data_IF_432745252369
#
_entry.id   IF_432745252369
#
_cell.length_a   1.000
_cell.length_b   1.000
_cell.length_c   1.000
_cell.angle_alpha   90.00
_cell.angle_beta   90.00
_cell.angle_gamma   90.00
#
_symmetry.space_group_name_H-M   'P 1'
#
loop_
_entity.id
_entity.type
_entity.pdbx_description
1 polymer ?
#
# COMPACT_ATOMS: atom_id res chain seq x y z
N UNK A 1 -11.23 29.26 4.82
CA UNK A 1 -12.10 29.27 3.38
C UNK A 1 -13.24 29.59 3.78
N UNK A 2 -14.25 30.15 3.01
CA UNK A 2 -15.33 30.63 3.58
C UNK A 2 -16.45 29.02 3.44
N UNK A 3 -17.10 29.11 4.84
CA UNK A 3 -18.15 27.46 4.77
C UNK A 3 -18.72 27.61 3.67
N UNK A 4 -19.35 26.67 2.85
CA UNK A 4 -20.26 26.48 1.90
C UNK A 4 -21.58 26.38 2.34
N UNK A 5 -22.14 27.24 1.56
CA UNK A 5 -24.47 27.52 2.06
C UNK A 5 -24.33 25.72 1.34
N UNK A 6 -24.14 24.94 1.80
CA UNK A 6 -25.07 23.72 1.83
C UNK A 6 -26.33 24.15 2.26
N UNK A 7 -27.42 23.50 1.20
CA UNK A 7 -29.05 23.51 1.27
C UNK A 7 -29.42 22.14 1.98
N UNK A 8 -29.93 22.04 2.49
CA UNK A 8 -30.18 20.68 3.71
C UNK A 8 -31.48 20.11 2.15
N UNK A 9 -31.59 19.15 2.07
CA UNK A 9 -32.33 18.52 1.09
C UNK A 9 -33.03 17.76 1.54
N UNK A 10 -34.52 17.46 1.60
CA UNK A 10 -35.75 16.35 2.20
C UNK A 10 -35.09 14.84 2.24
N UNK A 11 -35.34 14.25 2.73
CA UNK A 11 -35.05 12.74 2.63
C UNK A 11 -35.34 12.24 1.21
N UNK A 12 -35.29 11.66 0.25
CA UNK A 12 -35.59 11.07 -1.11
C UNK A 12 -36.02 10.02 -0.53
N UNK A 13 -37.18 9.57 -1.31
CA UNK A 13 -38.07 8.26 -0.68
C UNK A 13 -37.48 6.87 -1.85
N UNK A 14 -37.09 6.55 -1.25
CA UNK A 14 -36.24 5.08 -2.01
C UNK A 14 -37.18 4.89 -3.12
N UNK A 15 -38.33 4.86 -3.23
CA UNK A 15 -39.68 4.64 -4.16
C UNK A 15 -39.48 5.75 -5.57
N UNK A 16 -38.95 6.88 -4.78
CA UNK A 16 -38.78 7.74 -5.70
C UNK A 16 -37.46 7.48 -6.67
N UNK A 17 -36.41 6.80 -6.75
CA UNK A 17 -35.80 6.91 -7.22
C UNK A 17 -34.94 6.72 -8.75
N UNK A 18 -35.88 6.24 -9.29
CA UNK A 18 -36.55 5.57 -10.42
C UNK A 18 -36.93 7.28 -11.13
N UNK A 19 -37.09 8.61 -10.80
CA UNK A 19 -37.95 9.71 -11.30
C UNK A 19 -36.89 10.90 -10.68
N UNK A 20 -35.49 10.63 -10.13
CA UNK A 20 -34.76 11.59 -10.13
C UNK A 20 -34.15 11.96 -11.39
N UNK A 21 -34.13 12.41 -12.36
CA UNK A 21 -33.61 12.81 -13.94
C UNK A 21 -32.87 14.04 -13.33
N UNK A 22 -31.70 14.00 -13.18
CA UNK A 22 -31.09 15.53 -13.35
C UNK A 22 -31.44 16.18 -14.43
N UNK A 23 -32.51 17.14 -14.74
CA UNK A 23 -32.54 18.11 -15.70
C UNK A 23 -31.09 18.75 -16.15
N UNK A 24 -31.11 19.19 -16.99
CA UNK A 24 -30.19 19.51 -18.08
C UNK A 24 -29.51 20.97 -17.95
N UNK A 25 -30.36 21.69 -17.02
CA UNK A 25 -29.79 23.18 -16.57
C UNK A 25 -29.06 22.91 -15.46
N UNK A 26 -29.10 21.75 -14.48
CA UNK A 26 -28.78 21.24 -13.30
C UNK A 26 -27.06 21.16 -13.41
N UNK A 27 -25.94 22.30 -13.35
CA UNK A 27 -24.61 22.63 -13.49
C UNK A 27 -24.36 20.87 -12.24
N UNK A 28 -23.05 20.03 -13.14
CA UNK A 28 -22.07 19.53 -12.32
C UNK A 28 -21.08 20.01 -12.17
N UNK A 29 -20.57 19.91 -11.19
CA UNK A 29 -19.55 20.64 -10.79
C UNK A 29 -18.64 20.06 -10.39
N UNK A 30 -17.19 19.66 -10.49
CA UNK A 30 -15.89 18.92 -9.47
C UNK A 30 -15.85 20.10 -8.63
N UNK A 31 -15.93 19.53 -7.28
CA UNK A 31 -15.50 20.56 -5.76
C UNK A 31 -14.23 20.63 -5.60
N UNK A 32 -13.42 18.78 -5.64
CA UNK A 32 -12.17 18.53 -5.40
C UNK A 32 -11.59 17.65 -6.13
N UNK A 33 -10.55 17.59 -6.21
CA UNK A 33 -9.68 16.07 -6.86
C UNK A 33 -8.55 15.78 -5.42
N UNK A 34 -8.55 14.56 -4.91
CA UNK A 34 -7.30 13.97 -4.37
C UNK A 34 -6.58 12.83 -5.16
N UNK A 35 -5.68 13.11 -4.79
CA UNK A 35 -4.29 12.15 -5.30
C UNK A 35 -3.46 12.44 -4.67
N UNK A 36 -2.74 10.79 -4.47
CA UNK A 36 -1.46 10.47 -4.23
C UNK A 36 -0.57 9.96 -5.08
N UNK A 37 0.12 10.57 -5.20
CA UNK A 37 1.70 9.72 -6.20
C UNK A 37 3.04 10.35 -5.76
N UNK A 38 4.14 10.00 -6.53
CA UNK A 38 5.49 10.24 -5.89
C UNK A 38 6.12 11.41 -5.29
N UNK A 39 5.43 12.91 -5.52
CA UNK A 39 5.35 13.76 -5.24
C UNK A 39 3.99 13.85 -3.89
N UNK A 40 3.72 13.07 -2.88
CA UNK A 40 2.38 13.32 -2.21
C UNK A 40 0.91 13.93 -2.86
N UNK A 41 0.42 14.46 -2.60
CA UNK A 41 -0.62 14.91 -2.92
C UNK A 41 -0.53 16.05 -4.24
N UNK A 42 -1.94 15.77 -5.08
CA UNK A 42 -2.09 16.77 -6.60
C UNK A 42 -1.61 18.07 -6.42
N UNK A 43 -1.73 18.61 -5.10
CA UNK A 43 -1.06 19.87 -4.79
C UNK A 43 0.36 20.11 -4.80
N UNK A 44 1.35 19.25 -4.46
CA UNK A 44 2.54 18.90 -4.36
C UNK A 44 3.36 18.76 -5.38
N UNK A 45 2.76 17.73 -6.23
CA UNK A 45 3.09 16.96 -7.79
C UNK A 45 2.91 18.29 -8.47
N UNK A 46 1.83 19.12 -8.56
CA UNK A 46 1.67 20.23 -9.44
C UNK A 46 3.21 21.23 -9.44
N UNK A 47 3.58 21.01 -7.91
CA UNK A 47 4.10 22.20 -7.60
C UNK A 47 5.46 21.53 -8.14
N UNK A 48 6.19 20.35 -7.41
CA UNK A 48 7.23 20.10 -8.44
C UNK A 48 7.22 19.59 -9.83
N UNK A 49 6.13 19.34 -10.27
CA UNK A 49 6.70 19.24 -11.65
C UNK A 49 7.09 20.67 -12.20
N UNK A 50 6.30 21.68 -12.12
CA UNK A 50 6.67 23.10 -12.28
C UNK A 50 7.64 23.52 -12.02
N UNK A 51 8.14 23.45 -10.84
CA UNK A 51 9.58 23.70 -9.94
C UNK A 51 10.90 23.01 -10.50
N UNK A 52 10.44 21.76 -11.53
CA UNK A 52 11.62 21.08 -12.30
C UNK A 52 12.73 22.06 -13.58
N UNK A 53 13.71 22.22 -12.58
CA UNK A 53 14.89 22.82 -13.96
C UNK A 53 15.50 22.03 -14.67
N UNK A 54 16.20 22.47 -15.93
CA UNK A 54 16.57 21.75 -16.86
C UNK A 54 17.77 21.09 -16.10
N UNK A 55 18.82 21.21 -14.97
CA UNK A 55 19.88 20.47 -13.95
C UNK A 55 19.41 19.64 -13.68
N UNK A 56 17.79 19.18 -13.53
CA UNK A 56 17.67 18.44 -12.37
C UNK A 56 16.93 18.95 -10.57
N UNK A 57 17.01 19.97 -11.18
CA UNK A 57 16.93 20.33 -9.28
C UNK A 57 15.74 20.68 -9.69
N UNK A 58 14.66 20.98 -8.37
CA UNK A 58 13.12 20.78 -8.16
C UNK A 58 12.93 21.88 -7.04
N UNK A 59 12.54 23.23 -7.62
CA UNK A 59 11.89 24.27 -6.33
C UNK A 59 10.72 23.84 -5.84
N UNK A 60 10.21 24.04 -4.82
CA UNK A 60 9.28 23.72 -4.11
C UNK A 60 8.70 24.93 -2.79
N UNK A 61 7.41 25.01 -3.27
CA UNK A 61 7.36 26.19 -2.26
C UNK A 61 6.81 25.78 -0.77
N UNK A 62 6.75 26.39 0.63
CA UNK A 62 7.21 26.42 1.46
C UNK A 62 5.97 25.37 2.69
N UNK A 63 4.67 25.87 1.64
CA UNK A 63 3.77 24.44 2.40
C UNK A 63 3.91 23.20 1.49
N UNK A 64 4.20 23.19 0.21
CA UNK A 64 4.90 22.06 -0.02
C UNK A 64 5.98 20.69 0.49
N UNK A 65 6.32 21.50 1.31
CA UNK A 65 8.04 21.42 1.89
C UNK A 65 7.28 21.14 3.12
N UNK A 66 6.45 21.72 3.53
CA UNK A 66 5.71 21.50 5.29
C UNK A 66 4.79 20.32 4.84
N UNK A 67 3.74 20.23 4.01
CA UNK A 67 3.09 19.05 3.89
C UNK A 67 3.78 17.46 3.36
N UNK A 68 5.09 17.75 2.72
CA UNK A 68 6.04 16.67 2.17
C UNK A 68 6.59 16.22 3.75
N UNK A 69 7.07 17.20 4.62
CA UNK A 69 8.02 16.38 5.57
C UNK A 69 7.22 16.04 6.88
N UNK A 70 5.40 16.48 6.45
CA UNK A 70 4.32 15.78 7.88
C UNK A 70 4.21 14.46 7.35
N UNK A 71 4.32 14.38 5.51
CA UNK A 71 3.60 13.10 5.18
C UNK A 71 4.45 12.14 5.31
N UNK A 72 6.17 12.21 5.26
CA UNK A 72 7.27 11.60 5.55
C UNK A 72 7.51 11.37 7.09
N UNK A 73 6.82 11.96 8.18
CA UNK A 73 7.22 11.69 9.48
C UNK A 73 8.30 12.69 10.27
N UNK A 74 8.66 13.07 9.03
CA UNK A 74 9.59 14.53 9.33
C UNK A 74 9.45 15.58 10.70
N UNK A 75 7.69 16.07 10.43
CA UNK A 75 7.18 16.75 11.36
C UNK A 75 6.28 16.27 11.49
N UNK A 76 5.75 16.37 13.21
CA UNK A 76 4.09 16.31 13.76
C UNK A 76 4.02 17.98 13.92
N UNK A 77 2.70 17.84 14.02
CA UNK A 77 1.86 19.20 14.38
C UNK A 77 1.77 18.25 16.26
N UNK A 78 1.71 19.02 17.27
CA UNK A 78 0.65 19.00 18.37
C UNK A 78 0.85 20.61 19.27
N UNK A 79 -0.60 20.30 20.19
CA UNK A 79 -1.10 21.36 20.61
C UNK A 79 -0.34 21.43 22.20
N UNK A 80 0.70 20.54 22.72
CA UNK A 80 0.94 21.02 24.04
C UNK A 80 2.46 20.49 23.89
N UNK A 81 3.26 21.35 24.47
CA UNK A 81 3.57 21.78 25.31
C UNK A 81 3.07 23.41 24.71
N UNK A 82 2.97 23.37 23.90
CA UNK A 82 2.97 24.54 22.83
C UNK A 82 2.47 24.12 21.35
N UNK A 83 1.42 24.56 21.12
CA UNK A 83 0.61 24.52 19.60
C UNK A 83 2.47 25.18 18.78
N UNK A 84 2.20 23.56 17.39
CA UNK A 84 3.01 24.15 16.46
C UNK A 84 3.85 22.72 15.97
N UNK A 85 4.80 22.94 15.07
CA UNK A 85 5.52 22.07 14.36
C UNK A 85 6.52 21.13 15.55
N UNK A 86 7.05 20.08 15.44
CA UNK A 86 7.84 19.44 16.08
C UNK A 86 8.15 18.31 15.46
N UNK A 87 9.80 18.43 15.17
CA UNK A 87 10.65 17.00 14.57
C UNK A 87 10.55 15.84 15.37
N UNK A 88 11.35 15.18 14.56
CA UNK A 88 11.61 13.69 15.55
C UNK A 88 12.20 13.81 16.94
N UNK A 89 12.99 14.46 17.05
CA UNK A 89 13.23 14.72 18.12
C UNK A 89 12.75 15.81 19.37
N UNK A 90 11.27 15.76 19.36
CA UNK A 90 10.38 16.44 20.49
C UNK A 90 11.29 18.16 20.27
N UNK A 91 11.47 18.55 19.29
CA UNK A 91 12.07 20.23 19.34
C UNK A 91 11.00 21.06 18.29
N UNK A 92 10.41 22.00 18.72
CA UNK A 92 9.83 23.22 18.15
C UNK A 92 10.57 23.67 17.22
N UNK A 93 10.01 23.59 16.02
CA UNK A 93 10.25 24.29 14.28
C UNK A 93 9.76 24.98 14.31
N UNK A 94 10.23 26.30 13.99
CA UNK A 94 9.28 27.68 13.99
C UNK A 94 8.68 27.34 12.09
N UNK A 95 7.61 27.76 11.78
CA UNK A 95 6.90 26.97 10.54
C UNK A 95 7.82 27.84 9.46
N UNK A 96 8.34 28.96 9.87
CA UNK A 96 9.30 29.65 8.48
C UNK A 96 10.34 29.10 8.46
N UNK A 97 10.87 28.62 8.80
CA UNK A 97 12.57 27.28 9.05
C UNK A 97 12.40 26.28 8.45
N UNK A 98 10.77 26.27 8.57
CA UNK A 98 10.57 24.39 8.31
C UNK A 98 11.03 24.32 6.49
N UNK A 99 10.93 25.51 5.39
CA UNK A 99 11.34 24.81 4.06
C UNK A 99 12.72 24.83 3.68
N UNK A 100 13.04 25.85 4.63
CA UNK A 100 15.25 26.14 4.19
C UNK A 100 15.48 24.53 5.08
N UNK A 101 15.30 24.23 6.30
CA UNK A 101 15.82 23.29 7.29
C UNK A 101 15.21 21.62 6.43
N UNK A 102 13.97 21.27 5.60
CA UNK A 102 13.58 20.06 5.16
C UNK A 102 13.70 20.13 3.38
N UNK A 103 13.97 20.97 2.60
CA UNK A 103 14.06 21.15 1.44
C UNK A 103 14.54 19.86 0.90
N UNK A 104 15.77 19.66 1.00
CA UNK A 104 16.65 18.97 0.03
C UNK A 104 16.48 17.63 0.96
N UNK A 105 15.84 17.32 1.88
CA UNK A 105 15.53 16.20 2.34
C UNK A 105 14.35 15.57 1.76
N UNK A 106 13.35 16.26 2.06
CA UNK A 106 12.05 16.02 0.79
C UNK A 106 12.19 15.95 -0.37
N UNK A 107 13.27 16.53 -1.09
CA UNK A 107 13.36 16.33 -3.07
C UNK A 107 13.89 14.83 -2.83
N UNK A 108 14.89 14.61 -1.87
CA UNK A 108 15.29 13.38 -1.82
C UNK A 108 14.39 12.32 -1.57
N UNK A 109 13.73 12.50 -1.01
CA UNK A 109 12.84 11.56 -0.50
C UNK A 109 11.42 11.22 -1.64
N UNK A 110 11.33 12.09 -2.45
CA UNK A 110 10.12 12.09 -3.31
C UNK A 110 10.48 11.76 -4.80
N UNK A 111 9.68 11.67 -5.18
CA UNK A 111 9.20 11.43 -7.08
C UNK A 111 10.18 9.85 -7.56
N UNK A 112 10.86 10.93 -8.64
CA UNK A 112 11.23 9.26 -9.22
C UNK A 112 12.68 9.08 -8.82
N UNK A 113 13.10 7.69 -8.16
CA UNK A 113 13.93 7.48 -7.04
C UNK A 113 14.71 5.89 -7.72
N UNK A 114 15.50 5.25 -7.42
CA UNK A 114 15.86 3.97 -7.37
C UNK A 114 15.08 3.59 -6.81
N UNK A 115 15.21 1.92 -6.71
CA UNK A 115 14.41 1.33 -6.15
C UNK A 115 15.73 0.62 -5.04
N UNK A 116 15.42 0.79 -3.78
CA UNK A 116 16.19 0.11 -2.94
C UNK A 116 16.16 -1.29 -3.32
N UNK A 117 17.22 -1.98 -2.37
CA UNK A 117 17.33 -3.06 -2.41
C UNK A 117 16.43 -4.22 -1.49
N UNK A 118 15.84 -4.89 -1.88
CA UNK A 118 14.63 -5.50 -0.78
C UNK A 118 13.67 -4.89 -1.28
N UNK A 119 12.82 -3.77 -2.08
CA UNK A 119 11.75 -3.09 -2.41
C UNK A 119 11.51 -3.69 -3.03
N UNK A 120 11.57 -5.20 -3.11
CA UNK A 120 10.15 -5.74 -3.68
C UNK A 120 9.87 -6.73 -3.33
N UNK A 121 9.71 -7.20 -1.85
CA UNK A 121 10.16 -7.60 -0.70
C UNK A 121 9.09 -6.52 -0.14
N UNK A 122 8.31 -6.48 0.58
CA UNK A 122 7.16 -5.80 1.70
C UNK A 122 6.49 -6.83 2.60
N UNK A 123 7.34 -8.22 2.30
CA UNK A 123 7.21 -9.15 3.26
C UNK A 123 7.96 -9.05 4.27
N UNK A 124 7.42 -9.10 5.33
CA UNK A 124 7.97 -8.90 6.99
C UNK A 124 9.10 -9.52 7.50
N UNK A 125 10.08 -8.91 7.75
CA UNK A 125 11.65 -8.79 8.49
C UNK A 125 11.77 -10.20 8.69
N UNK A 126 12.53 -11.26 7.86
CA UNK A 126 13.16 -12.10 7.34
C UNK A 126 12.95 -12.96 6.34
N UNK A 127 13.33 -12.85 5.42
CA UNK A 127 14.28 -13.34 4.12
C UNK A 127 13.27 -14.11 3.39
N UNK A 128 12.03 -13.78 2.68
CA UNK A 128 11.67 -14.36 1.76
C UNK A 128 12.23 -13.99 1.07
N UNK A 129 12.97 -15.10 0.07
CA UNK A 129 13.55 -15.28 -0.92
C UNK A 129 12.08 -15.51 -1.74
N UNK A 130 12.02 -14.94 -2.67
CA UNK A 130 11.35 -15.30 -3.77
C UNK A 130 11.28 -16.71 -4.84
N UNK A 131 10.88 -17.65 -3.78
CA UNK A 131 10.89 -19.04 -4.32
C UNK A 131 10.47 -19.50 -5.61
N UNK A 132 10.83 -20.29 -6.83
CA UNK A 132 10.80 -20.48 -8.36
C UNK A 132 10.52 -22.05 -7.62
N UNK A 133 9.01 -22.98 -8.45
CA UNK A 133 9.56 -23.65 -8.64
C UNK A 133 9.93 -24.46 -9.81
N UNK A 134 10.51 -25.46 -9.29
CA UNK A 134 11.71 -25.72 -10.65
C UNK A 134 11.42 -27.61 -10.66
N UNK A 135 11.27 -27.90 -12.06
CA UNK A 135 11.48 -29.32 -12.10
C UNK A 135 12.63 -30.23 -12.10
N UNK A 136 13.02 -31.09 -11.85
CA UNK A 136 14.19 -31.50 -11.90
C UNK A 136 14.24 -32.33 -13.92
N UNK A 137 14.90 -32.20 -14.27
CA UNK A 137 14.99 -33.23 -15.74
C UNK A 137 15.87 -34.01 -15.43
N UNK A 138 16.74 -34.61 -14.40
CA UNK A 138 17.51 -36.05 -13.94
C UNK A 138 17.72 -35.69 -12.68
N UNK A 139 17.83 -37.20 -12.34
CA UNK A 139 18.43 -37.37 -10.76
C UNK A 139 19.51 -36.68 -10.00
N UNK A 140 18.79 -36.06 -9.00
CA UNK A 140 19.68 -35.55 -7.76
C UNK A 140 20.03 -35.96 -6.95
N UNK A 141 21.31 -36.50 -6.21
CA UNK A 141 21.55 -37.36 -5.15
C UNK A 141 22.53 -36.27 -3.93
N UNK A 142 22.10 -36.36 -3.11
CA UNK A 142 23.07 -35.67 -1.78
C UNK A 142 22.56 -36.49 -0.61
N UNK A 143 24.09 -36.10 0.32
CA UNK A 143 24.26 -36.63 1.52
C UNK A 143 23.64 -35.76 2.48
N UNK A 144 23.19 -36.48 3.95
CA UNK A 144 22.24 -35.46 4.99
C UNK A 144 23.01 -36.49 6.01
N UNK A 145 23.09 -36.21 7.35
CA UNK A 145 23.58 -36.93 8.41
C UNK A 145 22.69 -37.41 9.23
N UNK A 146 21.45 -38.24 9.07
CA UNK A 146 20.41 -38.83 9.70
C UNK A 146 19.54 -39.19 9.21
N UNK A 147 19.00 -40.57 9.41
CA UNK A 147 17.73 -40.84 8.69
C UNK A 147 16.19 -40.17 8.83
N UNK A 148 15.89 -39.63 9.48
CA UNK A 148 15.11 -38.80 10.68
C UNK A 148 14.91 -37.41 9.42
N UNK A 149 16.72 -36.58 9.34
CA UNK A 149 16.38 -36.02 8.16
C UNK A 149 16.42 -36.35 6.52
N UNK A 150 16.50 -37.50 6.53
CA UNK A 150 16.25 -37.89 4.96
C UNK A 150 14.82 -38.50 4.69
N UNK A 151 14.26 -38.67 5.44
CA UNK A 151 12.39 -38.94 5.99
C UNK A 151 11.73 -37.52 5.44
N UNK A 152 11.92 -36.64 5.95
CA UNK A 152 11.75 -35.43 5.52
C UNK A 152 11.45 -34.94 4.11
N UNK A 153 12.42 -35.09 3.48
CA UNK A 153 12.66 -35.34 1.96
C UNK A 153 12.22 -36.15 1.29
N UNK A 154 11.38 -37.15 1.53
CA UNK A 154 10.50 -38.34 1.70
C UNK A 154 9.11 -37.69 1.75
N UNK A 155 8.79 -37.30 2.91
CA UNK A 155 7.10 -36.87 3.35
C UNK A 155 6.89 -35.44 2.13
N UNK A 156 8.02 -34.49 1.49
CA UNK A 156 7.80 -33.77 0.88
C UNK A 156 7.17 -34.22 -0.50
N UNK A 157 7.97 -35.15 -0.99
CA UNK A 157 7.78 -35.60 -2.17
C UNK A 157 8.05 -37.14 -2.25
N UNK A 158 6.71 -38.19 -1.75
CA UNK A 158 7.11 -39.70 -1.84
C UNK A 158 7.00 -40.45 -3.07
N UNK A 159 6.17 -39.38 -3.77
CA UNK A 159 6.51 -40.10 -5.57
C UNK A 159 8.00 -39.96 -5.96
N UNK A 160 8.31 -39.36 -5.90
CA UNK A 160 9.67 -38.81 -6.58
C UNK A 160 10.95 -38.59 -5.62
N UNK A 161 11.05 -39.70 -4.51
CA UNK A 161 12.16 -39.16 -3.64
C UNK A 161 12.36 -40.62 -3.12
N UNK A 162 13.95 -41.10 -3.00
CA UNK A 162 14.54 -42.22 -2.43
C UNK A 162 15.49 -42.00 -1.15
N UNK A 163 15.38 -42.87 -0.53
CA UNK A 163 16.47 -42.38 0.58
C UNK A 163 17.79 -44.40 0.86
N UNK A 164 18.24 -44.17 0.70
CA UNK A 164 20.11 -45.17 1.47
C UNK A 164 20.51 -44.91 2.20
N UNK A 165 20.95 -45.70 2.91
CA UNK A 165 22.03 -45.50 3.70
C UNK A 165 23.80 -45.85 3.24
N UNK A 166 24.32 -45.00 3.47
CA UNK A 166 26.03 -44.70 2.48
C UNK A 166 26.61 -45.23 3.55
N UNK A 167 27.11 -46.88 3.53
CA UNK A 167 27.82 -47.43 4.23
C UNK A 167 29.51 -47.33 4.21
N UNK A 168 29.91 -46.09 3.37
CA UNK A 168 31.16 -45.42 3.72
C UNK A 168 31.29 -44.40 4.27
N UNK A 169 30.44 -43.59 4.46
CA UNK A 169 30.14 -42.16 5.39
C UNK A 169 29.42 -42.74 6.23
N UNK A 170 28.39 -43.69 6.88
CA UNK A 170 27.75 -43.17 7.91
C UNK A 170 26.23 -42.56 7.85
N UNK A 171 26.16 -41.70 6.63
CA UNK A 171 25.61 -41.11 6.25
C UNK A 171 24.01 -41.16 5.30
N UNK A 172 22.79 -40.53 5.12
CA UNK A 172 22.34 -40.86 4.23
C UNK A 172 21.87 -40.24 3.15
N UNK A 173 22.06 -41.12 1.76
CA UNK A 173 22.24 -40.77 0.74
C UNK A 173 20.06 -40.18 0.30
N UNK A 174 19.82 -39.33 -0.25
CA UNK A 174 18.70 -38.73 -0.51
C UNK A 174 18.73 -38.46 -2.33
N UNK A 175 18.29 -39.07 -2.84
CA UNK A 175 17.55 -39.06 -4.44
C UNK A 175 16.64 -38.55 -5.03
N UNK A 176 16.52 -37.25 -5.30
CA UNK A 176 15.41 -36.33 -5.85
C UNK A 176 15.29 -37.11 -7.19
N UNK A 177 14.48 -37.98 -7.95
CA UNK A 177 14.11 -38.29 -9.37
C UNK A 177 13.93 -37.08 -10.50
N UNK A 178 14.05 -37.30 -11.28
CA UNK A 178 13.55 -36.96 -12.46
C UNK A 178 12.12 -36.38 -11.91
N UNK A 179 11.24 -35.07 -12.51
CA UNK A 179 9.80 -34.73 -12.44
C UNK A 179 9.82 -34.23 -11.06
N UNK A 180 10.58 -34.38 -9.97
CA UNK A 180 10.40 -34.23 -8.85
C UNK A 180 10.74 -32.17 -9.06
N UNK A 181 9.40 -31.58 -7.92
CA UNK A 181 9.16 -30.23 -7.91
C UNK A 181 10.15 -30.06 -6.78
N UNK A 182 11.70 -29.10 -7.22
CA UNK A 182 12.07 -28.39 -6.26
C UNK A 182 11.70 -26.88 -5.41
N UNK A 183 12.04 -25.84 -4.63
CA UNK A 183 11.99 -24.78 -4.48
C UNK A 183 13.12 -24.30 -4.33
N UNK A 184 13.61 -23.60 -5.34
CA UNK A 184 15.05 -22.68 -5.55
C UNK A 184 14.35 -20.89 -4.93
N UNK A 185 15.48 -20.52 -4.65
CA UNK A 185 15.39 -18.88 -4.31
C UNK A 185 15.94 -18.11 -5.50
N UNK A 186 14.73 -17.35 -5.96
CA UNK A 186 15.16 -16.67 -7.40
C UNK A 186 15.45 -15.11 -6.91
N UNK A 187 16.50 -14.85 -7.57
CA UNK A 187 16.22 -13.45 -7.59
C UNK A 187 15.94 -13.03 -8.98
N UNK A 188 14.69 -12.02 -8.41
CA UNK A 188 14.44 -11.42 -10.28
C UNK A 188 14.96 -10.56 -10.27
N UNK A 189 15.64 -10.47 -11.24
CA UNK A 189 16.21 -9.21 -11.78
C UNK A 189 15.55 -8.03 -11.85
N UNK A 190 15.59 -7.14 -11.93
CA UNK A 190 14.83 -5.98 -12.47
C UNK A 190 15.72 -5.25 -13.77
N UNK A 191 14.66 -4.93 -14.70
CA UNK A 191 15.32 -4.59 -16.18
C UNK A 191 15.44 -2.78 -15.92
N UNK A 192 14.66 -2.12 -14.62
CA UNK A 192 14.37 -1.26 -14.60
C UNK A 192 14.51 -1.02 -12.82
N UNK A 193 15.72 -0.11 -12.42
CA UNK A 193 16.23 0.33 -11.25
C UNK A 193 15.49 1.65 -10.87
N UNK A 194 14.87 2.46 -11.44
CA UNK A 194 14.43 4.34 -11.54
C UNK A 194 12.86 3.80 -11.84
N UNK A 195 12.20 4.38 -10.68
CA UNK A 195 10.56 4.37 -10.45
C UNK A 195 10.12 5.91 -9.44
N UNK A 196 9.00 5.70 -10.07
CA UNK A 196 8.05 6.50 -8.76
C UNK A 196 7.52 6.23 -8.05
N UNK A 197 8.45 6.49 -6.64
CA UNK A 197 7.86 5.78 -5.07
C UNK A 197 6.87 6.62 -4.33
N UNK A 198 6.26 6.27 -3.89
CA UNK A 198 5.33 7.27 -2.50
C UNK A 198 6.90 8.03 -1.67
N UNK A 199 6.31 9.15 -1.65
CA UNK A 199 7.41 9.43 -0.43
C UNK A 199 7.84 8.65 0.74
N UNK A 200 9.23 8.87 1.16
CA UNK A 200 10.13 7.79 1.78
C UNK A 200 9.57 8.40 3.26
N UNK A 201 9.26 6.95 4.24
CA UNK A 201 8.78 7.49 5.48
C UNK A 201 6.98 7.58 4.71
N UNK A 202 6.05 7.47 4.33
CA UNK A 202 4.93 7.53 3.94
C UNK A 202 4.09 6.97 4.72
N UNK A 203 3.20 7.54 5.59
CA UNK A 203 2.67 6.71 6.68
C UNK A 203 0.92 7.23 6.85
N UNK A 204 0.34 6.39 5.99
CA UNK A 204 -1.53 6.50 5.95
C UNK A 204 -2.29 6.55 7.45
N UNK A 205 -1.42 6.39 8.50
CA UNK A 205 -2.36 6.79 9.65
C UNK A 205 -2.07 8.36 10.07
N UNK A 206 -1.02 9.33 9.24
CA UNK A 206 -1.42 10.84 9.46
C UNK A 206 -2.80 11.18 8.78
N UNK A 207 -3.37 10.08 8.15
CA UNK A 207 -4.64 10.79 7.65
C UNK A 207 -5.90 10.50 8.24
N UNK A 208 -5.29 9.89 9.36
CA UNK A 208 -6.51 9.54 10.05
C UNK A 208 -6.94 8.10 9.82
N UNK A 209 -6.46 7.30 9.43
CA UNK A 209 -6.51 5.82 8.99
C UNK A 209 -5.98 4.87 10.34
N UNK A 210 -6.51 4.15 10.95
CA UNK A 210 -6.42 3.67 12.20
C UNK A 210 -5.23 2.45 11.70
N UNK A 211 -3.77 2.60 13.00
CA UNK A 211 -2.46 1.67 12.85
C UNK A 211 -3.29 0.19 12.50
N UNK A 212 -4.73 -0.11 13.33
CA UNK A 212 -4.63 -1.82 13.23
C UNK A 212 -5.14 -2.05 11.58
N UNK A 213 -5.60 -0.75 10.52
CA UNK A 213 -5.94 -1.38 9.23
C UNK A 213 -4.67 -1.52 8.46
N UNK A 214 -4.01 -0.48 8.62
CA UNK A 214 -1.94 -0.24 7.57
C UNK A 214 -1.90 -1.83 7.43
N UNK A 215 -1.74 -2.88 8.60
CA UNK A 215 -1.58 -4.02 8.49
C UNK A 215 -2.57 -5.10 7.66
N UNK A 216 -3.24 -5.10 7.66
CA UNK A 216 -4.26 -5.71 7.34
C UNK A 216 -5.64 -5.59 6.18
N UNK A 217 -5.48 -4.69 5.76
CA UNK A 217 -5.86 -4.13 4.67
C UNK A 217 -5.11 -3.82 3.16
N UNK A 218 -5.22 -4.31 1.98
CA UNK A 218 -4.75 -3.81 1.28
C UNK A 218 -4.24 -2.53 0.84
N UNK A 219 -2.75 -2.69 0.34
CA UNK A 219 -2.42 -0.93 0.11
C UNK A 219 -3.16 -0.73 -0.77
N UNK A 220 -3.85 -0.71 -1.69
CA UNK A 220 -4.44 -0.34 -2.63
C UNK A 220 -5.61 0.08 -2.02
N UNK A 221 -6.43 0.01 -1.21
CA UNK A 221 -7.38 0.36 -0.80
C UNK A 221 -7.07 1.74 0.52
N UNK A 222 -5.88 1.29 1.44
CA UNK A 222 -5.34 2.51 2.11
C UNK A 222 -5.12 3.93 1.52
N UNK A 223 -4.61 2.97 0.13
CA UNK A 223 -4.16 4.75 -0.83
C UNK A 223 -5.55 5.25 -1.28
N UNK A 224 -6.73 4.40 -1.73
CA UNK A 224 -7.94 5.04 -1.81
C UNK A 224 -8.15 6.02 -0.59
N UNK A 225 -7.88 5.52 0.08
CA UNK A 225 -8.92 6.11 1.80
C UNK A 225 -8.12 7.62 1.83
N UNK A 226 -6.99 7.45 1.49
CA UNK A 226 -5.75 8.68 1.61
C UNK A 226 -6.21 9.92 0.54
N UNK A 227 -6.56 9.51 -0.58
CA UNK A 227 -7.05 10.19 -1.77
C UNK A 227 -7.90 10.78 -1.19
N UNK A 228 -9.53 10.02 -0.73
CA UNK A 228 -10.44 10.32 -0.87
C UNK A 228 -10.77 11.35 0.45
N UNK A 229 -9.82 11.09 1.44
CA UNK A 229 -9.48 11.98 2.40
C UNK A 229 -8.66 13.64 2.23
N UNK A 230 -7.97 13.20 1.55
CA UNK A 230 -7.23 14.55 0.19
C UNK A 230 -8.60 15.31 -0.66
N UNK A 231 -9.36 14.52 -0.92
CA UNK A 231 -10.24 15.28 -1.85
C UNK A 231 -11.09 16.19 -0.70
N UNK A 232 -11.67 15.62 0.17
CA UNK A 232 -12.71 16.58 1.08
C UNK A 232 -12.07 17.74 2.42
N UNK A 233 -11.04 16.96 2.23
CA UNK A 233 -9.73 18.21 2.77
C UNK A 233 -9.67 19.46 1.70
N UNK A 234 -9.54 19.57 0.47
CA UNK A 234 -9.23 20.02 -1.18
C UNK A 234 -10.50 20.72 -0.90
N UNK A 235 -11.26 20.12 -0.96
CA UNK A 235 -13.50 20.53 -0.93
C UNK A 235 -13.46 21.06 0.31
N UNK A 236 -13.01 21.25 1.55
CA UNK A 236 -13.21 22.16 2.56
C UNK A 236 -14.56 21.39 3.32
N UNK A 237 -15.09 20.47 3.07
CA UNK A 237 -16.05 19.75 3.66
C UNK A 237 -15.56 18.11 4.49
N UNK A 238 -16.54 18.58 5.48
CA UNK A 238 -16.20 16.77 6.04
C UNK A 238 -17.29 15.88 5.90
N UNK A 239 -17.05 14.64 6.02
CA UNK A 239 -18.04 14.03 5.52
C UNK A 239 -19.42 13.81 6.17
N UNK A 240 -19.39 14.32 7.22
CA UNK A 240 -20.17 14.23 8.04
C UNK A 240 -21.56 16.00 8.06
N UNK A 241 -20.96 17.19 7.32
CA UNK A 241 -21.35 17.88 6.84
C UNK A 241 -22.05 17.92 5.39
N UNK A 242 -21.40 17.18 4.74
CA UNK A 242 -22.39 16.38 3.52
C UNK A 242 -23.12 15.54 3.91
N UNK A 243 -23.36 14.77 5.13
CA UNK A 243 -24.22 13.50 5.27
C UNK A 243 -25.49 14.13 6.20
N UNK A 244 -25.19 15.55 6.93
CA UNK A 244 -26.41 16.65 6.88
C UNK A 244 -27.34 16.95 6.12
N UNK A 245 -26.63 17.09 5.32
CA UNK A 245 -27.31 17.96 4.26
C UNK A 245 -27.76 17.12 2.80
N UNK A 246 -27.25 16.47 2.65
CA UNK A 246 -27.58 15.58 1.40
C UNK A 246 -28.36 13.94 1.78
N UNK A 247 -28.95 12.98 1.64
CA UNK A 247 -29.18 12.09 1.98
C UNK A 247 -27.84 10.78 1.84
N UNK A 248 -28.03 9.65 2.18
CA UNK A 248 -26.42 8.88 1.97
C UNK A 248 -26.81 8.32 0.41
N UNK A 249 -28.42 7.73 0.38
CA UNK A 249 -28.90 7.02 -0.99
C UNK A 249 -28.27 8.07 -2.09
N UNK A 250 -28.03 9.48 -2.25
CA UNK A 250 -27.45 10.07 -2.59
C UNK A 250 -27.07 10.46 -3.16
N UNK A 251 -25.68 9.77 -2.55
CA UNK A 251 -24.30 9.92 -2.51
C UNK A 251 -24.00 8.74 -2.93
N UNK A 252 -23.27 8.38 -4.44
CA UNK A 252 -22.84 7.72 -4.88
C UNK A 252 -21.29 7.29 -5.21
N UNK A 253 -20.65 5.98 -4.54
CA UNK A 253 -19.20 5.92 -4.72
C UNK A 253 -18.92 5.07 -5.77
N UNK A 254 -17.89 5.73 -6.96
CA UNK A 254 -17.45 4.54 -7.99
C UNK A 254 -16.23 4.26 -8.15
N UNK A 255 -15.52 3.41 -8.10
CA UNK A 255 -14.69 2.85 -7.89
C UNK A 255 -14.02 1.84 -9.51
N UNK A 256 -12.67 2.24 -9.76
CA UNK A 256 -12.32 1.58 -10.66
C UNK A 256 -10.84 1.14 -10.45
N UNK A 257 -10.23 -0.28 -10.92
CA UNK A 257 -8.64 -0.27 -10.66
C UNK A 257 -8.36 -1.26 -11.93
N UNK A 258 -7.30 -1.17 -11.99
CA UNK A 258 -6.89 -2.32 -13.21
C UNK A 258 -5.63 -3.23 -12.72
N UNK A 259 -5.90 -3.29 -11.25
CA UNK A 259 -4.88 -4.41 -10.70
C UNK A 259 -5.18 -4.06 -9.17
N UNK A 260 -6.20 -3.63 -8.61
CA UNK A 260 -6.52 -3.89 -7.23
C UNK A 260 -6.49 -5.09 -6.75
N UNK A 261 -6.26 -5.30 -5.27
CA UNK A 261 -6.47 -6.29 -4.76
C UNK A 261 -5.26 -7.14 -4.84
N UNK A 262 -3.95 -7.10 -5.73
CA UNK A 262 -4.04 -8.42 -5.46
C UNK A 262 -2.81 -8.80 -4.48
N UNK A 263 -2.44 -8.21 -3.40
CA UNK A 263 -1.95 -8.31 -2.04
C UNK A 263 -3.26 -9.82 -1.63
N UNK A 264 -4.45 -8.98 -1.69
CA UNK A 264 -5.22 -10.03 -1.20
C UNK A 264 -5.13 -11.42 -1.86
N UNK A 265 -5.32 -10.93 -3.40
CA UNK A 265 -6.03 -11.96 -3.92
C UNK A 265 -4.25 -13.25 -3.92
N UNK A 266 -3.23 -12.54 -3.84
CA UNK A 266 -2.10 -13.56 -3.29
C UNK A 266 -2.13 -14.65 -2.23
N UNK A 267 -2.72 -13.64 -1.19
CA UNK A 267 -3.00 -14.47 0.47
C UNK A 267 -3.97 -15.29 0.13
N UNK A 268 -5.19 -14.52 -0.55
CA UNK A 268 -6.33 -15.82 -0.46
C UNK A 268 -6.45 -17.31 -1.60
N UNK A 269 -5.31 -16.64 -2.63
CA UNK A 269 -5.41 -18.07 -3.40
C UNK A 269 -3.98 -18.47 -4.12
N UNK A 270 -3.66 -17.73 -4.35
CA UNK A 270 -1.78 -17.99 -4.75
C UNK A 270 -1.06 -18.75 -2.93
N UNK A 271 -1.12 -18.23 -2.00
CA UNK A 271 -0.30 -18.53 -0.62
C UNK A 271 -0.78 -20.23 -0.55
N UNK A 272 -2.79 -20.15 -0.21
CA UNK A 272 -3.09 -21.39 -0.33
C UNK A 272 -2.29 -22.61 -1.10
N UNK A 273 -2.17 -22.15 -2.29
CA UNK A 273 -1.85 -23.19 -3.36
C UNK A 273 -0.05 -23.38 -3.09
N UNK A 274 0.31 -22.59 -2.73
CA UNK A 274 1.94 -22.71 -2.38
C UNK A 274 2.58 -23.03 -1.35
N UNK A 275 1.69 -22.78 -0.42
CA UNK A 275 2.32 -22.90 0.79
C UNK A 275 1.45 -23.97 1.96
N UNK A 276 0.71 -24.72 1.02
CA UNK A 276 -0.54 -25.14 1.92
C UNK A 276 -1.09 -24.82 3.28
N UNK A 277 -0.77 -23.55 2.83
CA UNK A 277 -1.71 -22.73 4.32
C UNK A 277 -3.01 -22.37 3.86
N UNK A 278 -4.08 -22.73 5.36
CA UNK A 278 -5.26 -22.32 4.97
C UNK A 278 -5.62 -20.58 6.08
N UNK A 279 -5.50 -19.65 5.32
CA UNK A 279 -5.84 -18.44 6.02
C UNK A 279 -6.68 -18.89 7.18
N UNK A 280 -6.42 -18.35 8.21
CA UNK A 280 -7.85 -18.66 9.54
C UNK A 280 -8.41 -18.10 9.74
N UNK A 281 -8.49 -16.77 8.78
CA UNK A 281 -9.76 -16.26 8.65
C UNK A 281 -10.07 -16.06 7.05
N UNK A 282 -9.78 -16.71 6.06
CA UNK A 282 -10.62 -16.45 4.63
C UNK A 282 -12.37 -15.55 4.72
N UNK A 283 -12.83 -15.78 5.57
CA UNK A 283 -13.87 -14.99 5.38
C UNK A 283 -13.71 -14.08 5.47
N UNK A 284 -13.08 -13.84 6.52
CA UNK A 284 -13.16 -12.03 7.28
C UNK A 284 -12.21 -11.22 6.10
N UNK A 285 -11.36 -11.83 5.31
CA UNK A 285 -10.62 -11.24 4.16
C UNK A 285 -11.44 -11.32 2.78
N UNK A 286 -12.36 -12.33 2.82
CA UNK A 286 -13.01 -12.49 1.99
C UNK A 286 -14.41 -11.40 1.80
N UNK A 287 -14.77 -11.32 3.22
CA UNK A 287 -15.62 -10.18 3.37
C UNK A 287 -15.25 -8.26 3.39
N UNK A 288 -13.72 -8.10 3.51
CA UNK A 288 -12.97 -6.83 3.52
C UNK A 288 -12.66 -7.15 1.95
N UNK A 289 -13.99 -7.32 0.85
CA UNK A 289 -13.38 -6.49 -0.02
C UNK A 289 -12.80 -5.01 0.22
N UNK A 290 -11.84 -4.75 -0.24
CA UNK A 290 -11.04 -3.45 0.36
C UNK A 290 -11.62 -2.36 -0.78
N UNK A 291 -12.83 -2.16 -1.14
CA UNK A 291 -13.35 -1.17 -1.87
C UNK A 291 -14.94 -1.09 -0.87
N UNK A 292 -14.47 -2.07 -0.29
CA UNK A 292 -16.07 -2.08 0.57
C UNK A 292 -15.57 -1.49 1.94
N UNK A 293 -14.84 -2.05 2.11
CA UNK A 293 -13.82 -1.73 3.54
C UNK A 293 -13.69 -0.21 3.48
N UNK A 294 -13.44 0.46 2.67
CA UNK A 294 -12.68 1.54 2.04
C UNK A 294 -14.18 2.55 2.41
N UNK A 295 -15.09 2.50 1.94
CA UNK A 295 -16.44 2.91 2.12
C UNK A 295 -17.26 2.72 3.45
N UNK A 296 -16.81 1.76 4.27
CA UNK A 296 -17.54 1.90 5.37
C UNK A 296 -16.69 2.39 6.80
N UNK A 297 -15.18 2.73 6.34
CA UNK A 297 -15.04 3.64 7.68
C UNK A 297 -15.15 5.29 7.29
N UNK A 298 -15.67 5.37 6.11
CA UNK A 298 -15.62 7.04 6.22
C UNK A 298 -17.17 7.47 6.05
N UNK A 299 -18.39 6.63 5.71
CA UNK A 299 -19.33 6.96 5.61
C UNK A 299 -20.00 5.68 6.16
#
# INVERSE_FOLDING_TARGET
LPTPIVTKQAPVDLNDWTNVTAKPEDEIVIVSVGELGPWGSGRTRAQAELGIHSDGTVDLSAGAVLELAWNMGLLTWADSPKPGWYDTDGNLVPEEDIAERYHDEVVARSGIRPFEEGMGNDYKDGADEEEAEVFLDHDVTFSVPTREVAAEYVKLDEAHTTIAPDEESGEWNVTRHAGSMIRVPRRATMTRTVGGQFPKGFDPTRWGIPASMVGDVDKIALWNIVTTVDAYLGAGFTPTEILESIHPSLVASTQGTGFGGMMSMRKLYLDRFLNHEIPTDILQEACENPFLAAKSIYF
#
